data_IF_331910562720
#
_entry.id   IF_331910562720
#
_cell.length_a   1.000
_cell.length_b   1.000
_cell.length_c   1.000
_cell.angle_alpha   90.00
_cell.angle_beta   90.00
_cell.angle_gamma   90.00
#
_symmetry.space_group_name_H-M   'P 1'
#
loop_
_entity.id
_entity.type
_entity.pdbx_description
1 polymer ?
#
# COMPACT_ATOMS: atom_id res chain seq x y z
N UNK A 1 -2.03 -1.91 20.70
CA UNK A 1 -2.14 -3.55 21.00
C UNK A 1 -3.70 -3.47 21.34
N UNK A 2 -4.81 -4.34 20.25
CA UNK A 2 -6.05 -3.78 20.86
C UNK A 2 -5.79 -5.53 21.10
N UNK A 3 -7.02 -5.66 22.09
CA UNK A 3 -7.78 -6.97 22.69
C UNK A 3 -9.38 -7.06 22.36
N UNK A 4 -9.62 -8.00 21.38
CA UNK A 4 -10.60 -8.88 21.61
C UNK A 4 -11.01 -10.10 22.03
N UNK A 5 -11.84 -9.98 22.80
CA UNK A 5 -12.17 -11.60 23.05
C UNK A 5 -11.04 -12.52 24.02
N UNK A 6 -9.55 -11.68 24.70
CA UNK A 6 -8.99 -12.26 24.93
C UNK A 6 -7.84 -12.77 24.12
N UNK A 7 -7.45 -12.44 22.74
CA UNK A 7 -7.02 -12.94 22.08
C UNK A 7 -6.27 -11.45 21.69
N UNK A 8 -4.98 -11.69 21.85
CA UNK A 8 -3.80 -10.98 21.27
C UNK A 8 -3.68 -10.52 19.78
N UNK A 9 -4.30 -10.03 19.37
CA UNK A 9 -3.99 -9.98 17.40
C UNK A 9 -2.57 -9.25 17.01
N UNK A 10 -1.69 -10.31 17.24
CA UNK A 10 -0.34 -9.70 16.33
C UNK A 10 -0.82 -9.19 14.84
N UNK A 11 -0.24 -7.86 14.97
CA UNK A 11 -0.32 -7.37 13.62
C UNK A 11 0.59 -7.91 12.66
N UNK A 12 0.33 -8.08 11.54
CA UNK A 12 1.89 -8.76 10.64
C UNK A 12 3.02 -7.49 10.40
N UNK A 13 4.22 -8.12 10.79
CA UNK A 13 5.54 -7.49 11.04
C UNK A 13 6.25 -8.38 10.35
N UNK A 14 6.33 -9.20 9.14
CA UNK A 14 7.59 -9.93 8.68
C UNK A 14 8.98 -9.11 7.94
N UNK A 15 8.53 -7.89 8.08
CA UNK A 15 9.78 -7.62 7.61
C UNK A 15 10.70 -6.99 8.37
N UNK A 16 10.50 -7.45 9.51
CA UNK A 16 11.44 -7.05 10.59
C UNK A 16 12.32 -8.76 10.90
N UNK A 17 11.72 -10.06 10.44
CA UNK A 17 12.41 -11.12 10.04
C UNK A 17 13.45 -10.89 9.04
N UNK A 18 14.50 -11.29 9.83
CA UNK A 18 15.97 -11.33 8.52
C UNK A 18 15.76 -11.81 7.51
N UNK A 19 15.09 -13.28 7.40
CA UNK A 19 14.85 -13.95 6.17
C UNK A 19 14.45 -13.62 5.25
N UNK A 20 13.28 -12.33 5.75
CA UNK A 20 12.01 -11.72 4.90
C UNK A 20 12.83 -10.50 4.33
N UNK A 21 13.02 -9.48 5.32
CA UNK A 21 13.77 -8.55 4.89
C UNK A 21 14.87 -8.77 3.77
N UNK A 22 16.27 -9.93 4.05
CA UNK A 22 16.77 -10.04 2.82
C UNK A 22 16.11 -10.24 1.83
N UNK A 23 15.37 -10.93 1.88
CA UNK A 23 14.91 -11.18 0.03
C UNK A 23 14.23 -10.28 -0.20
N UNK A 24 13.37 -9.70 1.04
CA UNK A 24 12.68 -8.21 0.12
C UNK A 24 13.68 -7.06 -0.15
N UNK A 25 14.61 -6.75 0.36
CA UNK A 25 15.80 -5.68 -0.08
C UNK A 25 16.62 -6.46 -1.08
N UNK A 26 16.27 -7.34 -2.32
CA UNK A 26 16.76 -7.88 -3.41
C UNK A 26 15.37 -7.76 -4.40
N UNK A 27 14.44 -7.15 -4.07
CA UNK A 27 13.43 -6.95 -4.94
C UNK A 27 13.70 -5.26 -5.52
N UNK A 28 13.46 -5.46 -6.92
CA UNK A 28 13.82 -3.97 -7.75
C UNK A 28 13.24 -3.05 -7.21
N UNK A 29 11.73 -2.57 -6.47
CA UNK A 29 11.93 -1.67 -5.93
C UNK A 29 12.62 -1.25 -4.52
N UNK A 30 13.42 -2.29 -4.07
CA UNK A 30 14.37 -2.13 -2.93
C UNK A 30 15.22 -2.06 -3.37
N UNK A 31 15.79 -1.86 -4.03
CA UNK A 31 17.33 -1.59 -4.86
C UNK A 31 16.95 -0.43 -6.00
N UNK A 32 15.78 0.08 -6.87
CA UNK A 32 15.81 1.27 -7.91
C UNK A 32 14.61 2.31 -6.95
N UNK A 33 14.54 1.97 -6.04
CA UNK A 33 13.02 2.78 -5.76
C UNK A 33 12.16 2.83 -6.57
N UNK A 34 11.50 4.34 -6.50
CA UNK A 34 10.02 4.30 -7.26
C UNK A 34 9.87 3.89 -8.50
N UNK A 35 11.16 3.89 -9.10
CA UNK A 35 11.68 3.47 -10.99
C UNK A 35 11.22 2.01 -10.87
N UNK A 36 11.67 1.52 -9.72
CA UNK A 36 11.67 0.09 -9.68
C UNK A 36 9.90 -0.64 -9.41
N UNK A 37 9.41 0.07 -8.76
CA UNK A 37 7.82 -0.04 -8.60
C UNK A 37 7.00 0.02 -9.45
N UNK A 38 6.35 -1.53 -9.78
CA UNK A 38 5.99 -1.67 -11.30
C UNK A 38 4.29 -0.65 -11.49
N UNK A 39 3.59 -0.13 -9.94
CA UNK A 39 3.09 0.77 -10.08
C UNK A 39 2.90 2.16 -10.07
N UNK A 40 4.29 2.40 -10.05
CA UNK A 40 5.09 3.67 -9.39
C UNK A 40 4.34 5.02 -11.12
N UNK A 41 4.33 4.45 -12.17
CA UNK A 41 4.23 5.44 -13.13
C UNK A 41 2.80 5.60 -13.50
N UNK A 42 1.74 5.23 -13.11
CA UNK A 42 0.76 5.43 -13.06
C UNK A 42 0.35 6.26 -11.27
N UNK A 43 0.93 5.81 -10.58
CA UNK A 43 0.88 6.52 -9.43
C UNK A 43 0.99 7.63 -9.02
N UNK A 44 2.32 8.53 -9.53
CA UNK A 44 2.76 9.34 -10.20
C UNK A 44 1.91 10.29 -11.12
N UNK A 45 1.70 9.80 -12.12
CA UNK A 45 -0.02 10.60 -12.22
C UNK A 45 -0.99 10.93 -11.54
N UNK A 46 -1.26 10.15 -10.64
CA UNK A 46 -2.53 10.65 -9.85
C UNK A 46 -2.27 11.02 -8.72
N UNK A 47 -0.87 11.54 -8.37
CA UNK A 47 -0.50 12.85 -7.36
C UNK A 47 -0.66 14.16 -7.58
N UNK A 48 -1.48 14.72 -6.25
CA UNK A 48 -1.35 16.11 -6.51
C UNK A 48 -0.26 16.89 -6.39
N UNK A 49 -0.31 18.34 -6.40
CA UNK A 49 0.60 18.93 -5.87
C UNK A 49 1.99 19.35 -4.55
N UNK A 50 2.23 18.76 -4.17
CA UNK A 50 3.49 18.95 -3.10
C UNK A 50 3.64 19.89 -2.28
N UNK A 51 3.92 21.24 -3.13
CA UNK A 51 4.62 22.30 -2.50
C UNK A 51 3.60 23.20 -2.11
N UNK A 52 4.35 23.43 -0.47
CA UNK A 52 3.98 23.82 1.18
C UNK A 52 2.84 22.93 1.75
N UNK A 53 3.36 21.43 0.95
CA UNK A 53 1.88 20.72 1.90
C UNK A 53 2.81 20.15 2.73
N UNK A 54 1.46 19.58 4.08
CA UNK A 54 2.07 18.34 4.71
C UNK A 54 1.57 17.37 4.47
N UNK A 55 2.47 16.62 4.40
CA UNK A 55 1.97 14.67 4.12
C UNK A 55 2.64 13.82 4.88
N UNK A 56 1.53 12.46 4.59
CA UNK A 56 1.49 11.30 6.08
C UNK A 56 1.50 10.30 4.88
N UNK A 57 2.79 9.40 4.89
CA UNK A 57 3.05 8.57 4.22
C UNK A 57 3.28 7.16 5.47
N UNK A 58 1.41 6.07 4.91
CA UNK A 58 1.22 5.38 5.61
C UNK A 58 1.62 3.77 5.55
N UNK A 59 2.65 3.03 6.07
CA UNK A 59 3.50 1.89 5.84
C UNK A 59 4.28 2.23 4.82
N UNK A 60 5.50 3.10 4.76
CA UNK A 60 6.46 4.33 4.25
C UNK A 60 7.40 3.18 3.48
N UNK A 61 7.54 1.57 4.53
CA UNK A 61 9.00 1.01 4.32
C UNK A 61 10.21 1.71 4.26
N UNK A 62 11.11 1.86 3.33
CA UNK A 62 11.92 2.57 2.88
C UNK A 62 12.15 4.48 2.71
N UNK A 63 10.87 4.76 3.29
CA UNK A 63 10.51 5.77 2.62
C UNK A 63 10.75 6.57 1.22
N UNK A 64 10.57 5.94 0.19
CA UNK A 64 10.98 6.60 -0.86
C UNK A 64 9.50 7.29 -1.92
N UNK A 65 8.20 7.18 -1.22
CA UNK A 65 7.30 8.17 -1.28
C UNK A 65 7.89 9.80 -0.43
N UNK A 66 7.76 9.50 1.23
CA UNK A 66 8.57 10.32 1.83
C UNK A 66 9.68 11.34 0.85
N UNK A 67 10.69 10.51 0.91
CA UNK A 67 11.53 11.78 -0.23
C UNK A 67 11.13 12.10 -1.63
N UNK A 68 10.65 11.64 -2.11
CA UNK A 68 10.13 12.00 -3.32
C UNK A 68 8.45 12.83 -2.69
N UNK A 69 7.60 13.25 -2.17
CA UNK A 69 6.87 14.26 -1.48
C UNK A 69 7.79 15.42 -0.47
N UNK A 70 9.43 15.22 -0.34
CA UNK A 70 10.09 16.43 0.22
C UNK A 70 10.88 16.87 -1.12
N UNK A 71 11.22 16.18 -1.78
CA UNK A 71 11.86 16.84 -3.29
C UNK A 71 11.23 17.35 -4.46
N UNK A 72 9.11 16.97 -3.96
CA UNK A 72 8.21 18.01 -4.79
C UNK A 72 7.90 19.07 -3.95
N UNK A 73 8.60 20.04 -3.07
CA UNK A 73 8.03 21.15 -2.01
C UNK A 73 6.83 20.48 -1.01
N UNK A 74 7.11 19.32 -0.50
CA UNK A 74 6.42 19.10 0.53
C UNK A 74 7.33 19.58 1.80
N UNK A 75 6.76 20.61 2.80
CA UNK A 75 6.91 21.70 3.84
C UNK A 75 7.29 20.36 5.06
N UNK A 76 6.69 19.68 5.25
CA UNK A 76 6.78 18.37 5.94
C UNK A 76 6.06 17.10 5.94
N UNK A 77 6.83 16.27 5.56
CA UNK A 77 6.79 14.70 5.59
C UNK A 77 7.02 14.14 6.74
N UNK A 78 5.46 12.97 6.78
CA UNK A 78 5.66 12.10 7.90
C UNK A 78 5.15 10.57 7.78
N UNK A 79 6.36 9.60 7.50
CA UNK A 79 6.50 8.55 7.22
C UNK A 79 5.87 7.47 8.20
N UNK A 80 5.28 7.08 8.58
CA UNK A 80 4.90 5.60 9.83
C UNK A 80 4.73 4.09 9.04
N UNK A 81 5.55 3.72 9.48
CA UNK A 81 5.71 1.98 9.93
C UNK A 81 5.98 1.23 10.59
N UNK A 82 5.51 0.02 10.81
CA UNK A 82 5.65 -0.71 11.87
C UNK A 82 6.75 -1.20 12.25
N UNK A 83 7.81 -1.30 10.76
CA UNK A 83 9.19 -2.45 10.86
C UNK A 83 10.35 -1.29 11.44
N UNK A 84 11.10 -1.20 12.67
CA UNK A 84 12.05 -0.98 12.47
C UNK A 84 13.55 -1.20 11.98
N UNK A 85 13.47 -2.12 11.06
CA UNK A 85 14.94 -2.13 10.16
C UNK A 85 13.73 -1.53 8.85
N UNK A 86 12.90 -1.40 8.32
CA UNK A 86 12.28 -0.20 7.36
C UNK A 86 12.83 0.86 7.56
N UNK A 87 12.55 1.23 9.08
CA UNK A 87 12.67 2.74 8.89
C UNK A 87 13.93 2.91 9.17
N UNK A 88 14.41 2.03 9.56
CA UNK A 88 16.40 2.36 10.07
C UNK A 88 17.04 2.47 8.49
N UNK A 89 16.60 1.90 7.32
CA UNK A 89 17.04 2.59 5.99
C UNK A 89 16.40 3.41 5.20
N UNK A 90 15.25 3.45 6.29
CA UNK A 90 14.66 5.32 5.55
C UNK A 90 14.98 6.27 5.96
N UNK A 91 15.71 6.00 7.11
CA UNK A 91 16.40 7.66 7.34
C UNK A 91 17.61 7.06 7.37
N UNK A 92 18.85 6.22 7.22
CA UNK A 92 19.69 5.90 6.30
C UNK A 92 19.72 6.52 4.70
N UNK A 93 19.06 6.29 4.19
CA UNK A 93 18.77 6.39 2.85
C UNK A 93 18.27 8.28 2.36
N UNK A 94 17.03 8.17 3.26
CA UNK A 94 16.13 9.60 2.93
C UNK A 94 15.90 10.34 4.36
N UNK A 95 16.88 10.59 5.33
CA UNK A 95 16.93 11.74 5.77
C UNK A 95 17.01 12.65 5.52
N UNK A 96 16.02 14.12 5.93
CA UNK A 96 15.99 15.38 5.42
C UNK A 96 15.55 16.32 6.51
N UNK A 97 15.65 17.03 6.87
CA UNK A 97 15.00 18.37 7.74
C UNK A 97 13.79 18.30 8.06
N UNK A 98 12.90 18.46 7.33
CA UNK A 98 11.44 18.13 6.74
C UNK A 98 10.66 16.68 6.50
N UNK A 99 11.52 15.37 6.99
CA UNK A 99 11.11 14.37 7.14
C UNK A 99 11.38 13.88 8.43
N UNK A 100 10.25 13.17 8.89
CA UNK A 100 10.62 12.13 10.25
C UNK A 100 9.67 11.19 10.07
N UNK A 101 10.25 10.26 10.63
CA UNK A 101 10.05 8.64 10.54
C UNK A 101 8.87 8.62 12.26
N UNK A 102 8.20 7.61 12.18
CA UNK A 102 7.50 7.11 13.39
C UNK A 102 7.37 5.43 12.86
N UNK A 103 7.87 4.63 14.34
CA UNK A 103 7.98 3.40 14.03
C UNK A 103 6.29 2.79 14.96
N UNK A 104 5.50 2.73 14.55
CA UNK A 104 4.05 2.59 14.73
C UNK A 104 3.37 2.00 13.82
N UNK A 105 2.55 0.65 14.16
CA UNK A 105 1.25 -0.20 13.68
C UNK A 105 0.59 1.57 12.63
N UNK A 106 0.19 1.70 11.72
CA UNK A 106 -0.71 2.61 11.20
C UNK A 106 -1.63 2.85 11.51
N UNK A 107 -2.30 1.57 12.20
CA UNK A 107 -4.11 1.41 13.22
C UNK A 107 -3.33 2.42 14.09
N UNK A 108 -2.36 2.67 14.66
CA UNK A 108 -1.83 3.28 16.11
C UNK A 108 -1.45 4.66 15.94
N UNK A 109 -0.98 5.22 14.70
CA UNK A 109 -0.96 6.27 14.35
C UNK A 109 -2.44 7.24 15.06
N UNK A 110 -1.53 8.27 15.88
CA UNK A 110 -2.13 9.18 16.35
C UNK A 110 -1.64 10.50 15.49
N UNK A 111 -2.51 11.44 15.14
CA UNK A 111 -2.20 12.86 14.90
C UNK A 111 -3.15 14.00 15.09
N UNK A 112 -3.48 14.94 14.91
CA UNK A 112 -4.30 16.38 15.07
C UNK A 112 -5.19 16.24 13.95
N UNK A 113 -6.51 17.00 14.38
CA UNK A 113 -7.27 16.77 13.34
C UNK A 113 -6.94 18.01 12.25
N UNK A 114 -7.14 17.49 10.79
CA UNK A 114 -6.57 17.99 9.91
C UNK A 114 -5.42 18.61 9.51
N UNK A 115 -4.62 18.03 10.08
CA UNK A 115 -3.03 18.06 10.45
C UNK A 115 -2.75 17.80 9.25
N UNK A 116 -3.02 17.05 8.23
CA UNK A 116 -2.34 16.55 7.29
C UNK A 116 -3.20 17.25 6.03
N UNK A 117 -2.51 17.78 4.75
CA UNK A 117 -3.00 17.98 3.01
C UNK A 117 -3.22 16.39 2.35
N UNK A 118 -2.20 16.03 2.60
CA UNK A 118 -1.97 14.73 1.93
C UNK A 118 -1.86 13.57 2.62
N UNK A 119 -2.56 12.66 2.66
CA UNK A 119 -2.04 11.18 2.66
C UNK A 119 -1.63 10.05 1.93
N UNK A 120 -0.83 9.39 1.80
CA UNK A 120 -0.58 8.33 0.95
C UNK A 120 -0.69 6.94 1.84
N UNK A 121 -0.36 5.68 1.31
CA UNK A 121 -0.60 4.63 1.44
C UNK A 121 0.37 3.60 0.30
N UNK A 122 1.24 2.91 0.05
CA UNK A 122 1.13 2.32 -1.19
C UNK A 122 1.65 0.42 -0.32
N UNK A 123 0.64 -0.04 -1.18
CA UNK A 123 0.89 -1.44 -1.10
C UNK A 123 0.77 -2.04 0.69
N UNK A 124 0.33 -1.27 1.53
CA UNK A 124 0.13 -1.64 3.19
C UNK A 124 -1.07 -1.66 3.26
N UNK A 125 -2.06 -1.29 2.69
CA UNK A 125 -3.63 -1.58 3.16
C UNK A 125 -4.47 -2.80 3.22
N UNK A 126 -3.64 -3.77 2.82
CA UNK A 126 -4.20 -5.25 2.45
C UNK A 126 -3.85 -5.98 3.75
N UNK A 127 -2.39 -5.66 4.79
CA UNK A 127 -2.27 -5.71 5.50
C UNK A 127 -2.93 -5.51 6.95
N UNK A 128 -3.98 -4.49 6.58
CA UNK A 128 -4.41 -3.83 7.81
C UNK A 128 -6.20 -4.72 7.66
N UNK A 129 -6.34 -5.15 8.99
CA UNK A 129 -7.40 -5.49 9.39
C UNK A 129 -9.03 -4.84 9.08
N UNK A 130 -8.82 -3.88 9.52
CA UNK A 130 -9.49 -2.89 9.39
C UNK A 130 -10.52 -1.42 8.74
N UNK A 131 -10.23 -1.85 7.77
CA UNK A 131 -10.40 -0.74 6.82
C UNK A 131 -11.16 0.40 6.90
N UNK A 132 -12.13 0.01 7.74
CA UNK A 132 -13.12 0.94 7.82
C UNK A 132 -12.82 2.28 8.89
N UNK A 133 -12.15 1.42 10.18
CA UNK A 133 -11.76 2.48 10.77
C UNK A 133 -10.35 3.17 10.57
N UNK A 134 -9.26 2.07 9.80
CA UNK A 134 -8.09 3.42 9.20
C UNK A 134 -8.80 4.21 8.30
N UNK A 135 -9.88 4.60 7.64
CA UNK A 135 -10.36 5.37 6.46
C UNK A 135 -11.08 6.07 7.54
N UNK A 136 -11.60 5.75 8.59
CA UNK A 136 -12.49 7.08 9.57
C UNK A 136 -11.02 7.67 10.28
N UNK A 137 -9.92 7.63 10.50
CA UNK A 137 -8.27 7.86 11.16
C UNK A 137 -7.93 9.02 9.93
N UNK A 138 -8.03 8.55 8.55
CA UNK A 138 -7.25 9.13 7.95
C UNK A 138 -8.19 10.26 7.19
N UNK A 139 -9.40 10.19 6.75
CA UNK A 139 -10.21 11.39 7.30
C UNK A 139 -10.09 12.12 8.63
N UNK A 140 -10.24 11.85 9.42
CA UNK A 140 -9.48 13.09 10.43
C UNK A 140 -8.35 13.69 10.40
N UNK A 141 -7.44 12.54 9.93
CA UNK A 141 -6.18 13.26 9.75
C UNK A 141 -5.82 14.17 8.44
N UNK A 142 -6.85 14.03 7.86
CA UNK A 142 -6.75 15.14 6.71
C UNK A 142 -7.35 16.30 6.89
N UNK A 143 -7.00 17.48 6.59
CA UNK A 143 -8.02 18.74 6.49
C UNK A 143 -9.29 18.61 5.53
N UNK A 144 -10.07 19.45 5.09
CA UNK A 144 -11.13 19.64 4.36
C UNK A 144 -10.52 19.80 3.07
N UNK A 145 -10.93 19.15 1.72
CA UNK A 145 -10.12 19.48 0.07
C UNK A 145 -9.15 18.33 0.26
N UNK A 146 -8.36 18.15 1.39
CA UNK A 146 -6.97 17.34 1.61
C UNK A 146 -7.25 15.52 0.30
N UNK A 147 -6.44 15.69 0.45
CA UNK A 147 -6.21 14.21 -0.70
C UNK A 147 -5.68 12.48 0.32
N UNK A 148 -6.28 12.03 -0.15
CA UNK A 148 -5.92 10.16 0.35
C UNK A 148 -6.15 9.74 -0.95
N UNK A 149 -4.19 9.19 -1.41
CA UNK A 149 -4.12 8.50 -2.48
C UNK A 149 -3.62 7.17 -2.06
N UNK A 150 -4.14 5.76 -2.83
CA UNK A 150 -3.04 4.78 -2.04
C UNK A 150 -3.75 3.71 -3.31
N UNK A 151 -2.48 3.06 -2.91
CA UNK A 151 -2.21 1.61 -3.74
C UNK A 151 -2.70 0.21 -2.87
N UNK A 152 -2.95 -0.88 -3.07
CA UNK A 152 -3.38 -2.14 -2.67
C UNK A 152 -3.52 -2.99 -3.63
N UNK A 153 -3.31 -4.13 -3.20
CA UNK A 153 -3.71 -5.42 -4.14
C UNK A 153 -5.10 -5.81 -4.93
N UNK A 154 -4.82 -5.62 -5.58
CA UNK A 154 -5.99 -5.78 -6.10
C UNK A 154 -7.12 -7.20 -5.61
N UNK A 155 -8.60 -6.54 -5.56
CA UNK A 155 -9.38 -7.39 -4.71
C UNK A 155 -9.44 -8.83 -5.72
N UNK A 156 -9.08 -8.78 -7.45
CA UNK A 156 -8.99 -10.15 -8.22
C UNK A 156 -7.74 -10.88 -7.65
N UNK A 157 -6.98 -10.22 -7.40
CA UNK A 157 -5.47 -11.08 -6.87
C UNK A 157 -5.59 -11.93 -5.47
N UNK A 158 -6.41 -11.18 -4.31
CA UNK A 158 -6.77 -11.44 -3.01
C UNK A 158 -7.22 -12.28 -2.70
N UNK A 159 -8.52 -12.62 -4.13
CA UNK A 159 -9.71 -13.07 -3.51
C UNK A 159 -9.09 -14.84 -3.32
N UNK A 160 -8.27 -15.46 -3.98
CA UNK A 160 -7.62 -16.57 -3.47
C UNK A 160 -6.57 -15.93 -3.12
N UNK A 161 -6.38 -17.21 -1.86
CA UNK A 161 -5.41 -17.45 -0.79
C UNK A 161 -3.88 -17.44 -1.12
N UNK A 162 -3.92 -18.37 -2.20
CA UNK A 162 -2.50 -18.40 -2.56
C UNK A 162 -1.79 -17.71 -3.68
N UNK A 163 -2.73 -16.82 -4.08
CA UNK A 163 -2.01 -15.62 -5.18
C UNK A 163 -1.43 -16.47 -6.67
N UNK A 164 -1.58 -17.47 -6.87
CA UNK A 164 -0.86 -18.11 -7.58
C UNK A 164 -1.23 -18.44 -8.71
N UNK A 165 -1.04 -18.89 -9.76
CA UNK A 165 -1.28 -19.46 -10.90
C UNK A 165 -1.97 -20.75 -10.92
N UNK A 166 -2.79 -20.76 -11.83
CA UNK A 166 -3.29 -22.80 -12.15
C UNK A 166 -2.52 -23.59 -13.13
N UNK A 167 -1.42 -23.86 -12.76
CA UNK A 167 -0.62 -24.56 -13.56
C UNK A 167 -0.95 -25.89 -14.76
N UNK A 168 -0.26 -25.99 -15.68
CA UNK A 168 -0.32 -27.15 -16.60
C UNK A 168 0.33 -28.59 -16.24
N UNK A 169 0.62 -29.14 -16.49
CA UNK A 169 1.60 -30.66 -15.99
C UNK A 169 3.14 -30.43 -16.74
N UNK A 170 3.26 -29.50 -17.52
CA UNK A 170 4.74 -28.55 -17.97
C UNK A 170 4.79 -27.55 -17.19
N UNK A 171 4.31 -26.78 -16.09
CA UNK A 171 4.52 -25.90 -15.22
C UNK A 171 3.77 -24.38 -16.00
N UNK A 172 2.91 -24.22 -17.29
CA UNK A 172 2.64 -23.48 -17.58
C UNK A 172 1.27 -22.90 -17.34
N UNK A 173 1.43 -20.73 -17.01
CA UNK A 173 0.27 -20.76 -16.49
C UNK A 173 -1.04 -20.67 -17.22
N UNK A 174 -2.34 -21.72 -16.97
CA UNK A 174 -3.36 -21.74 -17.36
C UNK A 174 -4.47 -20.38 -17.41
N UNK A 175 -4.57 -20.50 -16.16
CA UNK A 175 -5.57 -19.34 -15.27
C UNK A 175 -5.26 -18.94 -14.00
N UNK A 176 -5.65 -17.90 -14.19
CA UNK A 176 -5.55 -16.77 -12.51
C UNK A 176 -6.86 -17.43 -11.84
N UNK A 177 -6.77 -18.30 -10.63
CA UNK A 177 -8.19 -18.61 -9.97
C UNK A 177 -8.64 -17.56 -9.48
N UNK A 178 -9.91 -17.17 -9.43
CA UNK A 178 -10.69 -15.97 -8.72
C UNK A 178 -11.66 -16.47 -7.95
N UNK A 179 -11.10 -17.54 -6.45
CA UNK A 179 -12.72 -17.80 -5.85
C UNK A 179 -12.63 -17.02 -4.47
N UNK A 180 -14.02 -17.40 -3.41
CA UNK A 180 -14.25 -16.51 -2.35
C UNK A 180 -14.22 -15.26 -2.56
N UNK A 181 -14.14 -14.04 -3.76
CA UNK A 181 -14.00 -13.07 -4.12
C UNK A 181 -14.87 -11.99 -2.77
N UNK A 182 -16.59 -12.72 -2.72
CA UNK A 182 -17.39 -12.41 -1.85
C UNK A 182 -17.24 -12.58 0.09
N UNK A 183 -16.43 -13.68 -0.13
CA UNK A 183 -16.07 -13.86 1.21
C UNK A 183 -14.83 -13.25 1.72
N UNK A 184 -15.10 -11.81 2.57
CA UNK A 184 -13.69 -10.59 3.05
C UNK A 184 -13.24 -11.31 4.23
N UNK A 185 -11.70 -10.96 4.33
CA UNK A 185 -11.29 -11.00 5.35
C UNK A 185 -9.92 -11.91 5.49
N UNK A 186 -9.45 -12.29 6.25
CA UNK A 186 -8.21 -12.84 6.24
C UNK A 186 -7.81 -13.92 5.25
N UNK A 187 -6.86 -13.66 4.39
CA UNK A 187 -6.13 -14.54 3.54
C UNK A 187 -4.60 -14.85 4.30
N UNK A 188 -4.30 -16.48 3.75
CA UNK A 188 -3.28 -16.80 4.25
C UNK A 188 -2.42 -17.00 3.39
N UNK A 189 -1.45 -15.91 3.03
CA UNK A 189 -0.64 -15.85 1.29
C UNK A 189 0.66 -15.98 1.33
N UNK A 190 1.37 -16.45 0.54
CA UNK A 190 3.01 -16.70 0.58
C UNK A 190 3.74 -15.18 -0.62
N UNK A 191 4.54 -14.94 0.14
CA UNK A 191 5.02 -13.85 -0.23
C UNK A 191 6.91 -13.89 -0.10
N UNK A 192 7.55 -13.70 -1.21
CA UNK A 192 9.02 -13.91 -1.48
C UNK A 192 9.29 -15.33 -0.32
N UNK A 193 8.13 -16.24 -0.43
CA UNK A 193 8.15 -17.30 0.08
C UNK A 193 8.20 -18.15 1.45
N UNK A 194 7.73 -16.58 2.16
CA UNK A 194 7.07 -16.93 3.09
C UNK A 194 5.75 -16.49 3.65
N UNK A 195 5.28 -17.49 4.55
CA UNK A 195 3.87 -16.91 4.80
C UNK A 195 3.57 -15.66 5.29
N UNK A 196 2.60 -15.10 4.99
CA UNK A 196 1.93 -13.22 5.16
C UNK A 196 0.58 -13.45 5.48
N UNK A 197 -0.23 -12.88 6.22
CA UNK A 197 -1.54 -12.48 5.81
C UNK A 197 -1.81 -11.48 5.54
N UNK A 198 -2.45 -11.84 5.02
CA UNK A 198 -3.31 -10.64 4.56
C UNK A 198 -4.71 -10.07 4.22
N UNK A 199 -5.32 -9.18 4.16
CA UNK A 199 -6.98 -9.02 4.13
C UNK A 199 -7.61 -8.57 2.82
N UNK A 200 -8.44 -9.73 1.69
CA UNK A 200 -9.41 -9.28 1.16
C UNK A 200 -10.06 -8.63 1.36
N UNK A 201 -10.31 -7.99 0.54
CA UNK A 201 -11.90 -7.01 0.61
C UNK A 201 -12.32 -6.48 -1.56
N UNK A 202 -13.50 -6.40 -1.41
CA UNK A 202 -13.86 -6.65 -2.86
C UNK A 202 -13.68 -5.12 -2.81
N UNK A 203 -13.85 -4.36 -4.30
CA UNK A 203 -13.68 -3.69 -4.91
C UNK A 203 -14.90 -2.61 -4.29
N UNK A 204 -15.65 -2.81 -4.50
CA UNK A 204 -17.15 -2.66 -3.36
C UNK A 204 -16.46 -2.01 -2.42
N UNK A 205 -15.84 -3.04 -1.22
CA UNK A 205 -15.92 -2.11 -0.27
C UNK A 205 -14.98 -1.30 -0.13
N UNK A 206 -13.74 -1.44 -0.82
CA UNK A 206 -12.72 0.12 -0.79
C UNK A 206 -13.44 1.33 -1.04
N UNK A 207 -14.44 0.70 -2.74
CA UNK A 207 -14.45 2.02 -2.81
C UNK A 207 -15.95 3.08 -1.97
N UNK A 208 -16.92 2.22 -2.30
CA UNK A 208 -18.18 2.42 -1.28
C UNK A 208 -17.85 2.51 0.44
N UNK A 209 -16.86 2.48 0.80
CA UNK A 209 -16.10 2.74 2.18
C UNK A 209 -15.83 4.52 2.34
N UNK A 210 -14.97 4.79 1.53
CA UNK A 210 -14.59 5.74 0.60
C UNK A 210 -15.54 7.04 0.71
N UNK A 211 -16.83 6.68 0.09
CA UNK A 211 -17.55 7.62 -0.62
C UNK A 211 -18.77 7.77 0.87
N UNK A 212 -18.92 6.71 1.76
CA UNK A 212 -19.59 6.39 2.94
C UNK A 212 -19.14 7.32 3.56
N UNK A 213 -18.00 7.89 3.96
CA UNK A 213 -16.91 8.00 4.65
C UNK A 213 -16.90 9.57 4.51
N UNK A 214 -17.50 10.32 3.20
CA UNK A 214 -17.40 11.52 2.63
C UNK A 214 -16.20 11.99 1.91
N UNK A 215 -15.85 10.87 1.10
CA UNK A 215 -14.82 11.18 0.32
C UNK A 215 -15.42 11.26 -1.65
N UNK A 216 -15.16 11.89 -1.81
CA UNK A 216 -15.16 11.98 -3.60
C UNK A 216 -14.03 11.24 -4.40
N UNK A 217 -14.30 10.55 -4.86
CA UNK A 217 -13.49 9.45 -5.48
C UNK A 217 -13.04 10.34 -6.75
N UNK A 218 -11.81 10.64 -7.03
CA UNK A 218 -10.84 11.33 -8.12
C UNK A 218 -10.85 10.63 -9.26
N UNK A 219 -9.89 9.39 -8.57
CA UNK A 219 -9.80 8.60 -9.85
C UNK A 219 -9.41 7.03 -9.37
N UNK A 220 -9.75 6.10 -10.64
CA UNK A 220 -9.64 4.68 -10.00
C UNK A 220 -8.83 3.99 -10.89
N UNK A 221 -7.36 3.53 -11.08
CA UNK A 221 -6.65 2.86 -11.89
C UNK A 221 -5.91 1.05 -11.52
N UNK A 222 -6.04 0.60 -12.29
CA UNK A 222 -5.64 -0.78 -12.43
C UNK A 222 -3.82 -0.60 -13.25
N UNK A 223 -2.83 -0.47 -12.68
CA UNK A 223 -1.37 0.12 -13.27
C UNK A 223 -1.64 -1.39 -14.25
N UNK A 224 -1.13 -1.27 -15.37
CA UNK A 224 -0.44 -2.34 -16.20
C UNK A 224 1.04 -2.64 -16.09
N UNK A 225 1.57 -3.97 -16.19
CA UNK A 225 3.31 -3.54 -16.47
C UNK A 225 3.51 -2.60 -17.49
N UNK A 226 4.55 -2.10 -17.45
CA UNK A 226 5.28 -1.52 -18.46
C UNK A 226 5.43 -2.42 -19.81
N UNK A 227 5.84 -1.97 -21.11
CA UNK A 227 5.19 -2.69 -22.14
C UNK A 227 7.09 -3.32 -22.76
N UNK A 228 7.86 -2.04 -21.75
CA UNK A 228 9.14 -2.85 -22.09
C UNK A 228 9.99 -3.71 -21.26
N UNK A 229 9.06 -4.21 -20.04
CA UNK A 229 9.08 -5.78 -19.18
C UNK A 229 8.43 -6.50 -19.74
N UNK A 230 7.81 -6.46 -20.29
CA UNK A 230 6.38 -7.77 -20.83
C UNK A 230 7.46 -8.78 -21.90
N UNK A 231 8.72 -8.30 -22.49
CA UNK A 231 9.32 -9.12 -23.18
C UNK A 231 10.98 -9.27 -22.81
N UNK A 232 11.36 -8.67 -21.91
CA UNK A 232 12.25 -8.82 -20.53
C UNK A 232 12.45 -9.55 -19.56
N UNK A 233 11.05 -9.56 -18.92
CA UNK A 233 10.82 -9.53 -17.36
C UNK A 233 10.00 -11.24 -17.63
N UNK A 234 10.85 -12.42 -17.28
CA UNK A 234 9.90 -13.55 -17.12
C UNK A 234 8.77 -13.85 -16.67
N UNK A 235 7.68 -14.32 -17.31
CA UNK A 235 5.85 -14.02 -16.69
C UNK A 235 5.29 -12.99 -16.53
N UNK A 236 6.09 -11.75 -17.31
CA UNK A 236 5.35 -10.66 -17.03
C UNK A 236 4.19 -10.24 -18.23
N UNK A 237 4.21 -10.78 -19.18
CA UNK A 237 3.14 -11.30 -20.33
C UNK A 237 1.90 -11.80 -19.40
N UNK A 238 1.88 -12.71 -18.60
CA UNK A 238 0.98 -13.24 -17.86
C UNK A 238 0.85 -12.25 -16.61
N UNK A 239 1.05 -11.16 -16.47
CA UNK A 239 0.35 -10.36 -15.66
C UNK A 239 -0.47 -9.71 -16.58
N UNK A 240 0.02 -9.22 -17.32
CA UNK A 240 -1.19 -8.89 -18.48
C UNK A 240 -2.91 -9.43 -17.89
N UNK A 241 -3.13 -11.03 -18.08
CA UNK A 241 -3.87 -11.68 -17.83
C UNK A 241 -5.20 -10.90 -16.57
N UNK A 242 -4.79 -10.56 -15.96
CA UNK A 242 -5.52 -10.12 -14.72
C UNK A 242 -4.79 -8.83 -14.34
N UNK A 243 -5.56 -7.96 -12.97
CA UNK A 243 -4.78 -7.00 -12.38
C UNK A 243 -4.72 -7.54 -10.87
N UNK A 244 -2.99 -6.92 -10.56
CA UNK A 244 -2.56 -7.16 -9.93
C UNK A 244 -2.81 -5.90 -8.66
N UNK A 245 -3.08 -4.74 -9.52
CA UNK A 245 -2.72 -3.40 -8.22
C UNK A 245 -4.22 -2.56 -8.57
N UNK A 246 -4.61 -2.13 -7.30
CA UNK A 246 -5.32 -1.29 -7.22
C UNK A 246 -5.25 0.15 -7.12
N UNK A 247 -5.48 1.34 -7.61
CA UNK A 247 -4.59 2.59 -7.13
C UNK A 247 -6.08 3.57 -7.22
N UNK A 248 -6.59 4.11 -6.24
CA UNK A 248 -7.16 5.09 -5.67
C UNK A 248 -6.69 6.70 -5.83
N UNK A 249 -7.49 7.27 -6.06
CA UNK A 249 -7.34 8.77 -5.66
C UNK A 249 -8.74 9.54 -4.96
N UNK A 250 -8.85 10.10 -3.59
CA UNK A 250 -9.95 10.28 -3.21
C UNK A 250 -9.57 11.47 -2.53
N UNK A 251 -10.75 12.77 -2.77
CA UNK A 251 -10.55 13.88 -1.95
C UNK A 251 -11.51 14.02 -0.60
N UNK A 252 -11.06 14.67 0.24
CA UNK A 252 -12.20 14.40 1.66
C UNK A 252 -12.88 16.04 1.21
N UNK A 253 -14.36 15.49 1.32
CA UNK A 253 -15.02 16.55 1.07
C UNK A 253 -15.27 17.59 2.19
N UNK A 254 -15.59 18.88 1.66
CA UNK A 254 -15.67 19.80 2.30
C UNK A 254 -17.18 19.50 3.31
N UNK A 255 -16.84 19.80 4.42
CA UNK A 255 -18.36 19.87 5.32
C UNK A 255 -18.93 21.72 5.17
#
# INVERSE_FOLDING_TARGET
MGREDGVIILKENKYDENVFYDKYSQMERSKKGLEGAGEWKTLKEMLPDFTGKKVLDLGCGYGWHCEYAADHGAVQVVGVDISEKMLKEAENRHSRENITYLCCPVEDAQFEEGEFDIVLSSLALHYIRDYDQIVDKIRKFLRPGGYFIFSAEHPVFTAEGSQDWYYDENGKPLHFPVDNYYYEGKRNAVFLGEPVIKYHRTLTTYISTLIKKGFAIMDVQEPQPLEEMLDTVPGMRDEMRRPMMLIVSARKENE
#
